data_IF_023599425309
#
_entry.id   IF_023599425309
#
_cell.length_a   1.000
_cell.length_b   1.000
_cell.length_c   1.000
_cell.angle_alpha   90.00
_cell.angle_beta   90.00
_cell.angle_gamma   90.00
#
_symmetry.space_group_name_H-M   'P 1'
#
loop_
_entity.id
_entity.type
_entity.pdbx_description
1 polymer ?
#
# COMPACT_ATOMS: atom_id res chain seq x y z
N UNK A 1 1.70 -2.34 10.02
CA UNK A 1 2.49 -3.04 8.84
C UNK A 1 3.06 -2.30 7.91
N UNK A 2 4.08 -2.78 7.74
CA UNK A 2 4.55 -1.93 6.34
C UNK A 2 4.91 -2.64 5.10
N UNK A 3 4.44 -1.86 3.90
CA UNK A 3 4.77 -2.10 2.26
C UNK A 3 5.60 -0.92 2.16
N UNK A 4 6.82 -1.93 1.26
CA UNK A 4 7.59 -0.73 0.74
C UNK A 4 7.92 -1.15 -0.78
N UNK A 5 8.31 -0.19 -1.56
CA UNK A 5 8.27 -0.62 -3.20
C UNK A 5 9.79 0.03 -3.68
N UNK A 6 10.43 -0.94 -4.22
CA UNK A 6 11.95 -0.66 -4.59
C UNK A 6 11.56 0.40 -5.29
N UNK A 7 13.61 1.02 -5.75
CA UNK A 7 13.25 2.13 -6.73
C UNK A 7 12.96 1.54 -7.91
N UNK A 8 12.05 1.92 -8.88
CA UNK A 8 12.04 1.25 -9.87
C UNK A 8 13.45 1.27 -10.95
N UNK A 9 13.51 0.23 -11.79
CA UNK A 9 14.21 0.14 -12.78
C UNK A 9 14.25 0.62 -13.89
N UNK A 10 15.08 0.89 -14.95
CA UNK A 10 14.87 1.30 -16.06
C UNK A 10 13.58 0.41 -17.01
N UNK A 11 12.87 1.61 -17.76
CA UNK A 11 11.18 0.99 -18.12
C UNK A 11 10.26 0.87 -17.40
N UNK A 12 10.57 0.76 -15.92
CA UNK A 12 9.68 0.65 -14.82
C UNK A 12 9.16 1.66 -14.53
N UNK A 13 8.08 2.22 -13.97
CA UNK A 13 7.64 2.99 -13.55
C UNK A 13 7.30 3.13 -11.58
N UNK A 14 6.44 4.36 -11.35
CA UNK A 14 5.86 4.37 -9.82
C UNK A 14 5.13 5.78 -9.62
N UNK A 15 3.82 5.44 -10.18
CA UNK A 15 2.78 6.90 -10.10
C UNK A 15 2.67 7.20 -8.35
N UNK A 16 3.19 7.72 -7.94
CA UNK A 16 2.86 8.31 -6.16
C UNK A 16 1.68 9.11 -6.48
N UNK A 17 1.28 9.33 -6.98
CA UNK A 17 0.34 10.37 -7.45
C UNK A 17 -1.00 9.46 -7.81
N UNK A 18 -1.21 8.31 -7.84
CA UNK A 18 -2.02 7.42 -8.54
C UNK A 18 -1.95 6.44 -7.31
N UNK A 19 -0.85 5.78 -6.83
CA UNK A 19 -0.99 5.75 -5.31
C UNK A 19 -1.80 5.82 -4.28
N UNK A 20 -1.47 7.56 -3.96
CA UNK A 20 -1.72 8.33 -2.78
C UNK A 20 -3.27 8.35 -3.41
N UNK A 21 -3.79 8.87 -4.23
CA UNK A 21 -5.45 9.27 -4.88
C UNK A 21 -6.20 8.06 -5.37
N UNK A 22 -5.72 6.96 -5.21
CA UNK A 22 -6.69 6.01 -5.84
C UNK A 22 -6.17 4.55 -5.08
N UNK A 23 -5.14 4.01 -5.18
CA UNK A 23 -5.23 2.74 -4.48
C UNK A 23 -4.78 2.78 -2.50
N UNK A 24 -4.79 4.00 -2.39
CA UNK A 24 -4.86 4.46 -1.07
C UNK A 24 -6.20 4.31 -0.13
N UNK A 25 -7.09 5.20 -1.14
CA UNK A 25 -8.28 4.92 -1.07
C UNK A 25 -9.13 3.66 -0.83
N UNK A 26 -8.77 2.56 -2.38
CA UNK A 26 -9.34 1.35 -2.25
C UNK A 26 -8.70 0.49 -1.23
N UNK A 27 -7.74 0.64 -0.65
CA UNK A 27 -7.13 0.14 0.53
C UNK A 27 -7.67 0.39 1.82
N UNK A 28 -8.13 1.84 1.96
CA UNK A 28 -8.72 2.47 3.19
C UNK A 28 -10.40 1.61 3.54
N UNK A 29 -10.85 1.63 2.03
CA UNK A 29 -12.20 1.17 1.84
C UNK A 29 -12.64 -0.04 2.43
N UNK A 30 -11.16 -0.99 1.99
CA UNK A 30 -11.59 -2.85 1.89
C UNK A 30 -11.49 -2.90 3.23
N UNK A 31 -10.14 -2.20 3.64
CA UNK A 31 -9.53 -2.76 5.06
C UNK A 31 -9.79 -2.09 6.30
N UNK A 32 -10.33 -1.16 5.90
CA UNK A 32 -11.10 -0.43 7.49
C UNK A 32 -11.97 -1.26 8.36
N UNK A 33 -13.07 -2.45 7.28
CA UNK A 33 -13.87 -3.03 7.83
C UNK A 33 -12.99 -4.09 8.69
N UNK A 34 -11.35 -4.36 8.30
CA UNK A 34 -10.92 -5.17 8.81
C UNK A 34 -10.18 -5.15 9.75
N UNK A 35 -10.26 -4.18 9.90
CA UNK A 35 -9.86 -3.24 11.54
C UNK A 35 -8.44 -2.24 11.12
N UNK A 36 -7.89 -1.66 9.89
CA UNK A 36 -7.20 -0.78 9.36
C UNK A 36 -7.52 0.45 10.35
N UNK A 37 -7.29 1.35 10.74
CA UNK A 37 -6.97 2.88 11.61
C UNK A 37 -6.67 3.82 10.92
N UNK A 38 -5.39 3.16 10.36
CA UNK A 38 -4.87 4.63 9.69
C UNK A 38 -3.57 4.35 8.58
N UNK A 39 -3.40 5.16 7.80
CA UNK A 39 -2.08 4.70 6.92
C UNK A 39 -1.63 6.22 6.84
N UNK A 40 -0.18 5.79 6.31
CA UNK A 40 0.60 7.30 6.27
C UNK A 40 1.88 6.55 4.66
N UNK A 41 2.04 7.20 4.03
CA UNK A 41 2.76 6.84 2.73
C UNK A 41 3.82 8.13 2.92
N UNK A 42 5.14 7.07 3.07
CA UNK A 42 6.36 7.47 3.02
C UNK A 42 6.87 7.74 1.43
N UNK A 43 7.78 8.78 1.29
CA UNK A 43 8.55 9.02 -0.11
C UNK A 43 9.62 9.06 0.27
N UNK A 44 10.44 8.57 -0.46
CA UNK A 44 11.96 8.31 0.21
C UNK A 44 12.69 9.06 -1.09
N UNK A 45 14.30 9.43 -0.82
CA UNK A 45 14.63 9.97 -1.70
C UNK A 45 15.51 8.93 -2.70
N UNK A 46 16.05 9.83 -3.79
CA UNK A 46 16.86 9.33 -4.94
C UNK A 46 17.81 8.19 -4.40
N UNK A 47 18.50 8.60 -3.58
CA UNK A 47 19.43 7.43 -2.99
C UNK A 47 19.51 6.18 -1.92
N UNK A 48 18.02 6.28 -1.53
CA UNK A 48 17.15 5.33 -0.64
C UNK A 48 17.38 4.59 -1.56
N UNK A 49 17.15 2.63 -0.97
CA UNK A 49 17.42 1.38 -1.10
C UNK A 49 15.32 1.37 -1.85
N UNK A 50 14.58 1.92 -1.43
CA UNK A 50 13.33 2.20 -1.85
C UNK A 50 12.70 3.84 -2.30
N UNK A 51 11.88 3.34 -3.15
CA UNK A 51 11.00 4.38 -3.72
C UNK A 51 10.05 5.11 -2.79
N UNK A 52 9.45 4.47 -2.29
CA UNK A 52 8.13 4.56 -1.52
C UNK A 52 7.61 3.60 -0.95
N UNK A 53 6.42 3.68 0.18
CA UNK A 53 5.81 2.66 0.66
C UNK A 53 4.77 3.16 1.46
N UNK A 54 3.91 2.26 2.81
CA UNK A 54 3.26 2.94 3.65
C UNK A 54 3.17 2.36 4.43
N UNK A 55 3.22 2.88 5.77
CA UNK A 55 3.01 2.27 7.32
C UNK A 55 0.91 2.23 7.25
N UNK A 56 0.89 1.15 7.73
CA UNK A 56 -0.29 0.69 8.10
C UNK A 56 -0.60 0.25 9.18
N UNK A 57 -1.76 1.18 10.32
CA UNK A 57 -1.80 1.26 11.20
C UNK A 57 -2.92 0.50 11.50
N UNK A 58 -3.28 -0.88 12.73
CA UNK A 58 -4.55 -1.90 12.75
C UNK A 58 -4.45 -1.90 14.04
N UNK A 59 -6.06 -2.13 14.36
CA UNK A 59 -6.48 -2.46 16.46
C UNK A 59 -5.61 -3.23 16.36
N UNK A 60 -5.55 -4.08 15.63
CA UNK A 60 -4.64 -5.40 16.04
C UNK A 60 -3.68 -6.34 15.24
N UNK A 61 -2.37 -6.83 16.16
CA UNK A 61 -1.42 -6.75 14.82
C UNK A 61 -1.99 -8.14 13.93
N UNK A 62 -2.80 -9.12 14.47
CA UNK A 62 -3.61 -10.32 13.53
C UNK A 62 -4.68 -9.85 12.53
N UNK A 63 -5.25 -8.29 12.55
CA UNK A 63 -6.11 -7.93 11.62
C UNK A 63 -5.03 -7.53 10.49
N UNK A 64 -4.04 -7.10 10.54
CA UNK A 64 -2.96 -7.04 9.61
C UNK A 64 -2.86 -8.31 8.78
N UNK A 65 -2.32 -9.18 9.58
CA UNK A 65 -2.47 -11.13 8.38
C UNK A 65 -3.96 -11.38 8.38
N UNK A 66 -4.92 -10.85 8.89
CA UNK A 66 -6.37 -10.88 8.36
C UNK A 66 -6.27 -10.46 6.87
N UNK A 67 -6.51 -9.10 7.13
CA UNK A 67 -6.77 -8.59 5.62
C UNK A 67 -5.76 -9.12 4.41
N UNK A 68 -4.25 -9.76 4.93
CA UNK A 68 -3.30 -9.98 3.41
C UNK A 68 -3.92 -10.95 2.92
N UNK A 69 -4.85 -11.74 3.86
CA UNK A 69 -5.11 -13.04 3.30
C UNK A 69 -7.18 -12.94 3.09
N UNK A 70 -7.73 -11.58 3.00
CA UNK A 70 -9.34 -11.86 2.82
C UNK A 70 -9.63 -11.35 1.65
N UNK A 71 -10.98 -12.09 1.32
CA UNK A 71 -11.08 -12.29 0.03
C UNK A 71 -11.51 -10.58 -0.54
N UNK A 72 -11.80 -10.06 0.77
CA UNK A 72 -12.02 -8.28 0.67
C UNK A 72 -11.13 -7.20 -0.21
N UNK A 73 -9.49 -8.26 0.07
CA UNK A 73 -8.63 -7.25 0.06
C UNK A 73 -8.18 -7.64 -2.04
N UNK A 74 -8.89 -8.71 -2.06
CA UNK A 74 -8.56 -8.41 -3.94
C UNK A 74 -8.35 -7.37 -4.69
N UNK A 75 -9.37 -6.29 -4.35
CA UNK A 75 -9.85 -5.35 -5.18
C UNK A 75 -8.43 -4.36 -4.84
N UNK A 76 -7.82 -4.47 -3.68
CA UNK A 76 -6.60 -3.73 -3.23
C UNK A 76 -5.60 -4.33 -4.10
N UNK A 77 -5.04 -5.59 -4.03
CA UNK A 77 -4.13 -6.34 -4.97
C UNK A 77 -3.98 -6.33 -6.20
N UNK A 78 -5.43 -5.93 -7.16
CA UNK A 78 -5.60 -6.13 -8.48
C UNK A 78 -5.64 -4.83 -9.21
N UNK A 79 -5.12 -3.82 -8.09
CA UNK A 79 -5.08 -2.75 -8.31
C UNK A 79 -3.24 -2.05 -8.51
N UNK A 80 -2.47 -2.99 -7.93
CA UNK A 80 -1.18 -2.49 -8.08
C UNK A 80 -0.30 -2.55 -9.39
N UNK A 81 -1.05 -2.71 -10.06
CA UNK A 81 -0.53 -3.21 -11.74
C UNK A 81 -1.02 -1.42 -12.47
N UNK A 82 -1.57 -0.86 -11.69
CA UNK A 82 -1.99 0.39 -11.88
C UNK A 82 -1.07 1.62 -11.49
N UNK A 83 -0.15 1.00 -11.22
CA UNK A 83 0.89 2.64 -10.62
C UNK A 83 2.09 2.21 -10.48
N UNK A 84 2.65 0.51 -11.01
CA UNK A 84 3.85 0.14 -10.79
C UNK A 84 4.34 -1.00 -11.69
#
# INVERSE_FOLDING_TARGET
LQVLYTQPKEGEFFDMDYYVNKHMPIANEHWTPLGLKSWQVIKYGPDAPYYGGVLLHWEKAEDASKALTAAESQPVFNDVPNFT
#
